data_IF_597264533579
#
_entry.id   IF_597264533579
#
_cell.length_a   1.000
_cell.length_b   1.000
_cell.length_c   1.000
_cell.angle_alpha   90.00
_cell.angle_beta   90.00
_cell.angle_gamma   90.00
#
_symmetry.space_group_name_H-M   'P 1'
#
loop_
_entity.id
_entity.type
_entity.pdbx_description
1 polymer ?
#
# COMPACT_ATOMS: atom_id res chain seq x y z
N UNK A 1 30.30 -20.94 -6.80
CA UNK A 1 28.82 -21.66 -6.22
C UNK A 1 28.40 -21.86 -5.03
N UNK A 2 27.87 -21.39 -4.37
CA UNK A 2 26.98 -22.11 -3.25
C UNK A 2 26.09 -22.99 -3.76
N UNK A 3 26.38 -24.32 -3.42
CA UNK A 3 25.10 -24.76 -4.19
C UNK A 3 23.65 -24.87 -3.90
N UNK A 4 22.12 -24.46 -4.60
CA UNK A 4 21.41 -24.49 -4.35
C UNK A 4 21.32 -25.75 -3.31
N UNK A 5 20.22 -25.36 -2.27
CA UNK A 5 20.41 -26.52 -1.78
C UNK A 5 19.27 -27.43 -2.15
N UNK A 6 19.60 -28.96 -2.20
CA UNK A 6 18.61 -30.19 -3.01
C UNK A 6 17.33 -30.32 -2.08
N UNK A 7 17.86 -29.59 -0.45
CA UNK A 7 16.37 -29.88 0.09
C UNK A 7 16.15 -29.42 1.40
N UNK A 8 14.98 -28.80 1.45
CA UNK A 8 14.82 -27.68 3.22
C UNK A 8 14.46 -28.28 3.78
N UNK A 9 15.58 -29.18 4.46
CA UNK A 9 16.09 -29.60 5.81
C UNK A 9 16.17 -29.29 7.14
N UNK A 10 16.28 -27.67 7.50
CA UNK A 10 16.16 -26.60 8.65
C UNK A 10 14.86 -26.84 9.07
N UNK A 11 15.01 -27.31 10.44
CA UNK A 11 13.72 -27.20 11.15
C UNK A 11 13.31 -26.26 11.30
N UNK A 12 13.87 -24.98 11.68
CA UNK A 12 13.98 -23.68 12.24
C UNK A 12 13.75 -22.74 10.92
N UNK A 13 13.79 -23.02 9.52
CA UNK A 13 14.11 -22.30 8.67
C UNK A 13 12.90 -21.82 8.19
N UNK A 14 11.54 -22.77 8.25
CA UNK A 14 10.11 -22.13 7.53
C UNK A 14 9.79 -21.28 8.79
N UNK A 15 9.89 -21.43 10.41
CA UNK A 15 9.36 -20.80 11.29
C UNK A 15 9.86 -19.25 11.38
N UNK A 16 11.00 -18.84 11.04
CA UNK A 16 11.75 -17.78 11.21
C UNK A 16 10.72 -17.21 9.83
N UNK A 17 11.13 -17.85 8.70
CA UNK A 17 10.58 -17.25 7.32
C UNK A 17 9.09 -16.88 7.36
N UNK A 18 8.04 -17.48 8.52
CA UNK A 18 7.24 -17.15 9.22
C UNK A 18 6.89 -16.01 10.04
N UNK A 19 7.55 -16.01 10.96
CA UNK A 19 7.83 -15.42 11.93
C UNK A 19 8.13 -13.81 11.38
N UNK A 20 9.06 -13.80 10.21
CA UNK A 20 9.44 -12.82 9.90
C UNK A 20 7.99 -11.93 8.91
N UNK A 21 7.08 -12.66 8.05
CA UNK A 21 6.13 -12.62 7.33
C UNK A 21 5.02 -12.01 8.18
N UNK A 22 5.10 -12.92 9.45
CA UNK A 22 3.64 -12.11 10.36
C UNK A 22 4.55 -10.53 10.87
N UNK A 23 5.69 -10.62 11.32
CA UNK A 23 5.85 -9.02 11.57
C UNK A 23 5.58 -7.97 10.81
N UNK A 24 6.02 -8.46 9.59
CA UNK A 24 5.51 -7.66 8.12
C UNK A 24 3.66 -7.38 8.15
N UNK A 25 3.26 -8.55 8.48
CA UNK A 25 1.65 -8.48 8.18
C UNK A 25 1.15 -7.51 8.91
N UNK A 26 1.66 -7.72 10.27
CA UNK A 26 1.14 -6.85 11.87
C UNK A 26 1.46 -5.67 11.04
N UNK A 27 2.61 -5.11 11.07
CA UNK A 27 2.97 -3.83 10.50
C UNK A 27 1.67 -3.40 9.24
N UNK A 28 1.49 -3.93 8.56
CA UNK A 28 0.87 -3.72 7.25
C UNK A 28 -0.83 -3.62 7.97
N UNK A 29 -1.11 -4.38 8.22
CA UNK A 29 -2.58 -4.01 9.64
C UNK A 29 -2.51 -2.46 9.96
N UNK A 30 -1.79 -2.43 10.89
CA UNK A 30 -1.43 -1.07 11.81
C UNK A 30 -1.55 -0.36 10.77
N UNK A 31 -0.73 -0.16 9.79
CA UNK A 31 -0.44 1.11 8.65
C UNK A 31 -1.63 0.95 7.63
N UNK A 32 -2.90 0.05 7.53
CA UNK A 32 -3.94 0.25 6.78
C UNK A 32 -4.83 0.65 7.62
N UNK A 33 -4.64 0.16 8.96
CA UNK A 33 -5.94 0.80 10.17
C UNK A 33 -5.77 2.45 10.58
N UNK A 34 -4.60 2.83 10.76
CA UNK A 34 -3.71 4.58 10.43
C UNK A 34 -4.20 5.31 9.40
N UNK A 35 -4.86 4.21 8.58
CA UNK A 35 -5.66 5.39 6.99
C UNK A 35 -6.96 5.16 7.45
N UNK A 36 -7.30 4.75 8.02
CA UNK A 36 -9.16 3.92 8.35
C UNK A 36 -8.86 5.47 9.33
N UNK A 37 -8.18 5.68 10.69
CA UNK A 37 -8.31 6.42 12.00
C UNK A 37 -8.48 8.00 11.15
N UNK A 38 -7.21 8.41 10.17
CA UNK A 38 -7.07 9.55 9.11
C UNK A 38 -8.58 9.57 8.84
N UNK A 39 -9.38 9.24 8.52
CA UNK A 39 -10.57 9.79 7.94
C UNK A 39 -11.47 10.19 9.11
N UNK A 40 -11.50 9.35 9.72
CA UNK A 40 -12.30 9.79 11.45
C UNK A 40 -11.91 10.99 12.15
N UNK A 41 -10.61 11.25 12.14
CA UNK A 41 -10.20 12.80 12.55
C UNK A 41 -10.03 13.60 11.81
N UNK A 42 -10.27 13.04 10.64
CA UNK A 42 -10.18 14.28 9.34
C UNK A 42 -11.89 14.60 9.72
N UNK A 43 -13.04 14.27 9.65
CA UNK A 43 -14.26 14.11 9.33
C UNK A 43 -14.74 14.84 11.08
N UNK A 44 -14.14 14.75 11.96
CA UNK A 44 -13.80 15.28 13.30
C UNK A 44 -13.04 16.44 13.55
N UNK A 45 -12.19 16.90 12.65
CA UNK A 45 -11.34 17.81 12.38
C UNK A 45 -10.18 18.20 14.00
N UNK A 46 -9.73 16.89 13.95
CA UNK A 46 -9.03 16.82 14.47
C UNK A 46 -7.85 16.93 14.32
N UNK A 47 -7.23 17.58 14.09
CA UNK A 47 -5.84 17.87 13.26
C UNK A 47 -5.08 17.56 13.73
N UNK A 48 -4.68 17.85 15.79
CA UNK A 48 -3.44 16.94 16.45
C UNK A 48 -3.44 15.73 16.25
N UNK A 49 -4.47 15.66 16.32
CA UNK A 49 -4.62 13.91 15.76
C UNK A 49 -4.21 13.29 15.13
N UNK A 50 -4.80 13.91 13.80
CA UNK A 50 -4.24 13.74 11.98
C UNK A 50 -2.47 13.69 12.27
N UNK A 51 -1.77 14.70 13.16
CA UNK A 51 -0.41 15.22 12.86
C UNK A 51 0.61 14.02 13.80
N UNK A 52 -0.24 13.71 14.80
CA UNK A 52 0.33 12.82 15.91
C UNK A 52 0.50 11.34 15.13
N UNK A 53 -1.05 11.25 14.45
CA UNK A 53 -1.07 9.93 13.89
C UNK A 53 0.02 9.42 12.51
N UNK A 54 0.16 10.53 11.93
CA UNK A 54 1.50 10.90 10.67
C UNK A 54 2.45 10.12 11.42
N UNK A 55 2.75 11.09 12.17
CA UNK A 55 4.24 10.52 12.81
C UNK A 55 4.81 9.35 13.57
N UNK A 56 3.46 8.76 13.95
CA UNK A 56 3.42 7.25 14.54
C UNK A 56 3.86 5.91 13.29
N UNK A 57 3.00 6.46 12.54
CA UNK A 57 3.04 5.67 11.09
C UNK A 57 4.30 5.72 10.65
N UNK A 58 5.06 6.94 10.93
CA UNK A 58 6.47 6.88 10.05
C UNK A 58 7.04 6.11 11.02
N UNK A 59 7.20 6.34 12.70
CA UNK A 59 8.12 5.44 13.81
C UNK A 59 7.50 3.89 13.26
N UNK A 60 6.60 3.97 13.18
CA UNK A 60 5.70 2.27 13.36
C UNK A 60 6.66 0.86 12.60
N UNK A 61 7.46 1.71 11.66
CA UNK A 61 8.10 0.32 10.96
C UNK A 61 9.17 0.11 11.46
N UNK A 62 10.02 1.27 11.88
CA UNK A 62 11.27 0.73 12.12
C UNK A 62 11.30 0.04 13.64
N UNK A 63 10.26 -0.03 14.95
CA UNK A 63 9.67 -0.90 15.92
C UNK A 63 8.77 -1.90 15.82
N UNK A 64 8.19 -2.38 14.27
CA UNK A 64 8.38 -3.58 14.07
C UNK A 64 9.20 -4.42 13.94
N UNK A 65 10.23 -3.67 12.81
CA UNK A 65 11.61 -4.65 12.70
C UNK A 65 12.14 -4.66 13.88
N UNK A 66 12.39 -3.90 14.73
CA UNK A 66 12.89 -3.99 15.92
C UNK A 66 12.20 -5.66 16.87
N UNK A 67 10.63 -4.90 16.93
CA UNK A 67 10.14 -6.33 17.59
C UNK A 67 10.56 -7.71 17.01
N UNK A 68 10.21 -7.58 15.84
CA UNK A 68 11.08 -8.88 15.20
C UNK A 68 11.92 -9.32 14.67
N UNK A 69 13.40 -8.49 15.30
CA UNK A 69 14.04 -8.96 15.24
C UNK A 69 14.85 -9.48 17.09
N UNK A 70 14.17 -9.10 18.02
CA UNK A 70 13.89 -9.35 19.30
C UNK A 70 13.53 -10.83 19.56
N UNK A 71 12.04 -11.31 18.77
CA UNK A 71 11.37 -12.61 18.74
C UNK A 71 12.08 -13.38 18.08
N UNK A 72 13.26 -13.28 17.27
CA UNK A 72 13.72 -14.11 16.37
C UNK A 72 15.10 -14.48 17.08
N UNK A 73 15.44 -13.51 17.96
CA UNK A 73 16.63 -13.39 18.76
C UNK A 73 16.25 -14.85 20.11
N UNK A 74 15.44 -13.89 21.11
CA UNK A 74 14.63 -14.90 22.05
C UNK A 74 13.98 -16.20 21.49
N UNK A 75 13.69 -16.56 20.34
CA UNK A 75 12.85 -17.94 20.57
C UNK A 75 13.79 -18.90 19.38
N UNK A 76 14.61 -18.05 18.58
CA UNK A 76 15.61 -19.06 17.61
C UNK A 76 16.88 -19.03 17.84
N UNK A 77 17.22 -18.07 18.98
CA UNK A 77 18.75 -17.53 18.82
C UNK A 77 19.37 -16.95 16.92
N UNK A 78 18.45 -15.73 16.94
CA UNK A 78 18.56 -16.02 15.12
C UNK A 78 20.07 -15.46 14.95
N UNK A 79 20.88 -14.90 15.81
CA UNK A 79 22.31 -14.29 15.22
C UNK A 79 23.27 -15.53 15.67
N UNK A 80 23.20 -16.40 15.88
CA UNK A 80 23.54 -17.92 15.97
C UNK A 80 23.83 -19.06 14.63
N UNK A 81 22.77 -18.65 13.88
CA UNK A 81 21.99 -19.23 12.70
C UNK A 81 22.64 -19.38 11.79
N UNK A 82 23.25 -20.89 11.38
CA UNK A 82 24.23 -20.78 9.91
C UNK A 82 23.93 -20.45 8.58
N UNK A 83 24.72 -19.59 8.08
CA UNK A 83 24.73 -19.37 6.88
C UNK A 83 23.65 -19.92 6.14
N UNK A 84 23.79 -21.41 5.50
CA UNK A 84 23.10 -22.44 5.14
C UNK A 84 21.55 -22.57 5.49
N UNK A 85 21.12 -22.30 6.71
CA UNK A 85 19.97 -22.37 7.11
C UNK A 85 19.38 -20.70 6.48
N UNK A 86 20.46 -19.69 6.69
CA UNK A 86 19.53 -18.82 6.18
C UNK A 86 19.24 -18.49 4.53
N UNK A 87 19.69 -19.11 3.83
CA UNK A 87 19.69 -19.61 2.50
C UNK A 87 18.32 -20.11 2.49
N UNK A 88 17.96 -21.10 3.33
CA UNK A 88 16.55 -21.74 3.36
C UNK A 88 15.71 -21.10 4.07
N UNK A 89 16.13 -20.09 5.13
CA UNK A 89 14.74 -19.27 5.57
C UNK A 89 14.37 -18.41 4.11
N UNK A 90 15.29 -18.08 3.38
CA UNK A 90 14.99 -16.78 2.14
C UNK A 90 13.86 -17.56 0.84
N UNK A 91 14.55 -19.15 1.27
CA UNK A 91 13.84 -19.62 0.28
C UNK A 91 12.22 -19.90 0.90
N UNK A 92 12.28 -20.60 2.01
CA UNK A 92 10.84 -19.91 2.69
C UNK A 92 10.10 -19.26 2.26
N UNK A 93 10.73 -18.12 2.53
CA UNK A 93 9.96 -16.90 2.28
C UNK A 93 9.89 -16.52 0.61
N UNK A 94 10.38 -17.29 0.19
CA UNK A 94 9.77 -17.18 -1.40
C UNK A 94 8.63 -17.86 -1.97
N UNK A 95 8.87 -18.89 -1.29
CA UNK A 95 7.49 -19.91 -0.97
C UNK A 95 6.00 -19.01 -0.46
N UNK A 96 6.46 -18.46 0.80
CA UNK A 96 5.58 -18.31 1.58
C UNK A 96 4.34 -16.71 0.82
N UNK A 97 5.63 -15.96 0.11
CA UNK A 97 5.15 -14.76 -1.02
C UNK A 97 4.42 -14.74 -2.07
N UNK A 98 4.25 -16.56 -2.97
CA UNK A 98 3.93 -16.72 -4.26
C UNK A 98 2.49 -16.40 -4.12
N UNK A 99 1.90 -16.24 -2.70
CA UNK A 99 0.30 -16.14 -2.76
C UNK A 99 -0.34 -14.70 -1.65
N UNK A 100 1.09 -13.62 -2.02
CA UNK A 100 1.03 -12.77 -0.72
C UNK A 100 0.84 -11.21 -1.46
N UNK A 101 0.03 -10.69 -1.12
CA UNK A 101 -0.61 -9.42 -1.85
C UNK A 101 0.38 -8.02 -1.93
N UNK A 102 1.45 -8.44 -0.72
CA UNK A 102 2.21 -7.16 -0.93
C UNK A 102 3.72 -7.94 -1.17
N UNK A 103 3.98 -8.65 -2.02
CA UNK A 103 5.22 -9.20 -1.75
C UNK A 103 6.65 -8.27 -1.65
N UNK A 104 7.14 -7.64 -2.48
CA UNK A 104 7.73 -6.14 -2.53
C UNK A 104 8.32 -5.56 -0.93
N UNK A 105 7.42 -5.18 -0.77
CA UNK A 105 7.02 -4.48 0.71
C UNK A 105 7.36 -5.86 1.77
N UNK A 106 6.77 -7.05 1.91
CA UNK A 106 7.33 -7.55 2.88
C UNK A 106 8.99 -8.17 2.62
N UNK A 107 9.57 -8.89 1.44
CA UNK A 107 10.60 -8.62 1.19
C UNK A 107 11.34 -7.64 1.69
N UNK A 108 11.02 -6.37 1.49
CA UNK A 108 11.81 -5.12 2.23
C UNK A 108 12.24 -5.51 3.70
N UNK A 109 10.67 -5.63 4.33
CA UNK A 109 11.02 -6.08 5.86
C UNK A 109 11.77 -7.41 5.87
N UNK A 110 11.57 -8.40 5.30
CA UNK A 110 12.99 -9.47 5.24
C UNK A 110 14.42 -8.50 5.24
N UNK A 111 14.48 -7.83 4.20
CA UNK A 111 16.10 -7.70 4.37
C UNK A 111 16.26 -6.63 5.36
N UNK A 112 15.81 -5.60 5.94
CA UNK A 112 15.48 -4.92 7.39
C UNK A 112 15.66 -5.68 8.58
N UNK A 113 15.23 -7.00 8.86
CA UNK A 113 15.38 -7.57 9.74
C UNK A 113 16.52 -8.38 9.59
N UNK A 114 17.19 -9.39 8.30
CA UNK A 114 18.21 -9.98 8.26
C UNK A 114 19.43 -8.71 8.30
N UNK A 115 19.42 -7.93 7.87
CA UNK A 115 20.34 -6.44 8.00
C UNK A 115 20.76 -6.40 9.46
N UNK A 116 20.11 -6.08 10.13
CA UNK A 116 19.88 -5.77 11.63
C UNK A 116 20.39 -7.72 12.70
N UNK A 117 20.17 -8.22 12.13
CA UNK A 117 20.30 -9.68 12.56
C UNK A 117 22.21 -10.13 12.33
N UNK A 118 22.09 -9.82 10.92
CA UNK A 118 23.37 -10.19 10.50
C UNK A 118 24.49 -9.71 10.35
N UNK A 119 24.91 -8.48 11.05
CA UNK A 119 25.46 -7.12 11.37
C UNK A 119 26.83 -7.20 10.25
N UNK A 120 27.63 -7.97 10.32
CA UNK A 120 29.00 -8.06 10.06
C UNK A 120 29.02 -9.32 8.29
N UNK A 121 27.64 -9.38 8.37
CA UNK A 121 28.30 -10.40 7.13
C UNK A 121 27.30 -9.70 5.76
N UNK A 122 26.58 -9.00 6.06
CA UNK A 122 25.09 -8.85 5.05
C UNK A 122 25.28 -8.12 3.48
N UNK A 123 26.36 -8.23 3.06
CA UNK A 123 26.89 -8.10 1.15
C UNK A 123 26.25 -9.53 0.74
N UNK A 124 26.04 -10.59 1.38
CA UNK A 124 25.93 -11.78 0.57
C UNK A 124 24.41 -11.46 0.13
N UNK A 125 24.48 -11.28 -1.35
CA UNK A 125 22.64 -11.63 -2.14
C UNK A 125 22.48 -12.61 -2.03
N UNK A 126 22.88 -13.70 -1.43
CA UNK A 126 22.52 -15.28 -0.85
C UNK A 126 21.24 -15.05 0.00
N UNK A 127 21.76 -14.36 0.78
CA UNK A 127 20.57 -13.84 2.06
C UNK A 127 19.13 -12.98 2.04
N UNK A 128 19.54 -11.78 1.10
CA UNK A 128 18.78 -10.79 0.85
C UNK A 128 18.33 -10.68 -0.26
N UNK A 129 16.99 -10.16 -0.40
CA UNK A 129 16.35 -9.72 -1.75
C UNK A 129 17.09 -8.85 -2.86
N UNK A 130 17.87 -8.63 -3.32
CA UNK A 130 18.72 -8.08 -3.98
C UNK A 130 17.56 -7.50 -5.40
N UNK A 131 17.04 -8.26 -6.01
CA UNK A 131 15.66 -8.49 -6.95
C UNK A 131 14.67 -8.67 -6.55
N UNK A 132 13.23 -8.01 -7.14
CA UNK A 132 11.54 -8.99 -7.08
C UNK A 132 12.52 -10.64 -7.24
N UNK A 133 11.61 -10.73 -6.14
CA UNK A 133 11.51 -12.67 -6.38
C UNK A 133 10.37 -12.70 -7.20
N UNK A 134 9.14 -12.13 -6.93
CA UNK A 134 7.94 -11.97 -7.18
C UNK A 134 7.39 -11.15 -7.84
N UNK A 135 6.86 -11.44 -9.33
CA UNK A 135 6.21 -10.40 -9.76
C UNK A 135 4.79 -9.88 -9.78
N UNK A 136 4.98 -8.83 -9.42
CA UNK A 136 3.27 -7.58 -9.18
C UNK A 136 2.75 -7.50 -10.39
N UNK A 137 3.14 -8.34 -11.57
CA UNK A 137 2.15 -7.88 -12.57
C UNK A 137 0.59 -8.33 -12.54
N UNK A 138 0.69 -9.52 -11.84
CA UNK A 138 -0.86 -10.33 -12.03
C UNK A 138 -1.45 -10.86 -10.51
N UNK A 139 -1.24 -9.33 -9.61
CA UNK A 139 -2.12 -9.88 -8.53
C UNK A 139 -3.31 -9.25 -8.48
N UNK A 140 -4.30 -10.56 -8.19
CA UNK A 140 -5.78 -10.54 -8.21
C UNK A 140 -6.02 -10.45 -6.74
N UNK A 141 -7.01 -9.51 -6.39
CA UNK A 141 -7.56 -10.05 -4.98
C UNK A 141 -9.21 -10.07 -5.37
N UNK A 142 -9.08 -11.53 -5.06
CA UNK A 142 -9.99 -12.61 -5.04
C UNK A 142 -11.32 -12.45 -3.83
N UNK A 143 -10.72 -12.01 -2.96
CA UNK A 143 -11.60 -11.34 -1.81
C UNK A 143 -13.49 -11.60 -1.65
N UNK A 144 -14.24 -11.89 -1.43
CA UNK A 144 -15.75 -11.28 -1.33
C UNK A 144 -15.86 -9.70 -0.78
N UNK A 145 -16.36 -9.05 -1.82
CA UNK A 145 -16.35 -7.65 -1.44
C UNK A 145 -15.05 -6.39 -1.43
N UNK A 146 -14.31 -7.36 -2.53
CA UNK A 146 -12.55 -6.49 -2.96
C UNK A 146 -13.12 -4.82 -3.21
N UNK A 147 -13.37 -3.78 -3.01
CA UNK A 147 -13.07 -2.52 -3.75
C UNK A 147 -12.01 -2.55 -4.63
N UNK A 148 -13.05 -2.33 -5.85
CA UNK A 148 -11.65 -1.91 -7.31
C UNK A 148 -11.08 -0.65 -6.38
N UNK A 149 -9.97 -0.74 -7.50
CA UNK A 149 -9.11 0.38 -6.78
C UNK A 149 -9.06 1.76 -7.31
N UNK A 150 -9.64 1.91 -8.79
CA UNK A 150 -10.58 3.09 -8.85
C UNK A 150 -12.02 3.02 -9.42
N UNK A 151 -13.09 3.66 -9.29
CA UNK A 151 -14.58 3.46 -9.95
C UNK A 151 -14.02 4.64 -11.02
N UNK A 152 -15.03 3.83 -12.59
CA UNK A 152 -15.17 4.71 -13.82
C UNK A 152 -16.58 5.10 -13.68
N UNK A 153 -16.62 6.75 -13.95
CA UNK A 153 -17.93 7.32 -14.03
C UNK A 153 -18.10 7.89 -15.75
N UNK A 154 -18.91 8.02 -16.23
CA UNK A 154 -19.57 8.55 -17.58
C UNK A 154 -20.36 9.42 -17.99
N UNK A 155 -19.45 10.33 -18.07
CA UNK A 155 -19.88 11.82 -17.92
C UNK A 155 -21.62 12.12 -19.50
N UNK A 156 -21.23 11.15 -20.10
CA UNK A 156 -22.10 11.20 -20.97
C UNK A 156 -23.24 11.18 -21.10
N UNK A 157 -24.06 10.55 -19.69
CA UNK A 157 -25.38 10.03 -19.55
C UNK A 157 -26.11 11.46 -18.65
N UNK A 158 -25.42 11.80 -17.57
CA UNK A 158 -25.77 12.63 -16.74
C UNK A 158 -25.42 14.32 -16.87
N UNK A 159 -24.73 14.25 -17.24
CA UNK A 159 -23.74 15.85 -17.82
C UNK A 159 -22.40 15.62 -16.93
N UNK A 160 -21.39 16.88 -16.85
CA UNK A 160 -19.41 16.57 -16.10
C UNK A 160 -20.17 17.29 -14.90
N UNK A 161 -21.28 17.65 -15.06
CA UNK A 161 -21.59 18.82 -13.54
C UNK A 161 -22.16 17.50 -12.44
N UNK A 162 -22.90 16.62 -12.93
CA UNK A 162 -23.91 15.73 -11.85
C UNK A 162 -22.69 15.14 -11.94
N UNK A 163 -21.43 14.15 -12.73
CA UNK A 163 -21.08 13.52 -12.39
C UNK A 163 -19.72 13.83 -11.38
N UNK A 164 -19.35 14.97 -11.48
CA UNK A 164 -18.11 15.56 -10.39
C UNK A 164 -19.34 16.06 -8.91
N UNK A 165 -20.19 16.01 -9.01
CA UNK A 165 -20.70 15.59 -7.77
C UNK A 165 -21.33 14.32 -7.30
N UNK A 166 -21.80 13.26 -8.13
CA UNK A 166 -21.41 12.01 -8.02
C UNK A 166 -20.10 11.63 -7.59
N UNK A 167 -18.94 12.11 -8.30
CA UNK A 167 -17.84 11.68 -7.59
C UNK A 167 -17.51 12.30 -6.35
N UNK A 168 -18.00 13.10 -5.74
CA UNK A 168 -17.53 13.50 -4.52
C UNK A 168 -18.14 12.67 -3.15
N UNK A 169 -19.87 12.73 -3.50
CA UNK A 169 -20.79 12.15 -2.68
C UNK A 169 -20.64 10.80 -2.29
N UNK A 170 -19.86 10.20 -3.42
CA UNK A 170 -19.64 8.57 -3.53
C UNK A 170 -18.53 8.30 -2.37
N UNK A 171 -17.79 9.36 -1.94
CA UNK A 171 -16.87 9.23 -0.87
C UNK A 171 -17.89 8.91 0.72
N UNK A 172 -19.06 9.40 0.44
CA UNK A 172 -20.06 9.65 2.06
C UNK A 172 -19.22 10.38 3.25
N UNK A 173 -18.76 11.23 2.95
CA UNK A 173 -18.13 12.16 3.71
C UNK A 173 -19.03 12.47 4.77
N UNK A 174 -19.15 12.19 6.57
CA UNK A 174 -20.17 12.85 7.49
C UNK A 174 -20.51 14.27 7.85
N UNK A 175 -19.13 14.95 7.37
CA UNK A 175 -19.49 16.67 7.61
C UNK A 175 -20.29 16.95 6.46
N UNK A 176 -21.50 17.81 6.25
CA UNK A 176 -21.79 18.66 5.30
C UNK A 176 -20.96 19.59 4.49
N UNK A 177 -21.21 19.74 2.96
CA UNK A 177 -20.47 20.49 1.90
C UNK A 177 -21.21 22.01 2.32
N UNK A 178 -19.97 22.88 2.45
CA UNK A 178 -20.80 24.80 2.59
C UNK A 178 -21.44 24.96 1.40
N UNK A 179 -21.24 24.41 0.30
CA UNK A 179 -21.40 24.63 -1.09
C UNK A 179 -21.35 23.84 -1.97
N UNK A 180 -21.76 22.32 -2.30
CA UNK A 180 -21.37 21.59 -3.16
C UNK A 180 -21.31 22.33 -4.99
N UNK A 181 -22.43 22.57 -5.25
CA UNK A 181 -23.03 23.20 -6.47
C UNK A 181 -21.88 24.14 -6.90
N UNK A 182 -21.39 25.63 -5.77
CA UNK A 182 -20.89 26.37 -6.34
C UNK A 182 -19.52 25.41 -6.10
N UNK A 183 -18.73 24.68 -5.32
CA UNK A 183 -17.38 24.33 -5.71
C UNK A 183 -16.97 23.59 -6.99
N UNK A 184 -17.99 22.90 -7.71
CA UNK A 184 -18.57 21.84 -8.73
C UNK A 184 -18.83 22.85 -9.78
N UNK A 185 -19.12 24.10 -10.22
CA UNK A 185 -18.68 25.24 -10.46
C UNK A 185 -17.32 25.89 -10.96
N UNK A 186 -16.63 25.69 -9.84
CA UNK A 186 -15.31 25.79 -9.88
C UNK A 186 -14.62 24.75 -10.19
N UNK A 187 -14.60 24.14 -10.31
CA UNK A 187 -14.17 22.46 -11.34
C UNK A 187 -13.93 23.06 -12.77
N UNK A 188 -15.61 22.75 -12.90
CA UNK A 188 -15.85 23.14 -14.21
C UNK A 188 -15.21 24.29 -15.11
N UNK A 189 -15.12 25.48 -14.51
CA UNK A 189 -14.68 26.81 -15.17
C UNK A 189 -13.03 26.29 -14.95
N UNK A 190 -12.31 25.52 -14.09
CA UNK A 190 -11.16 25.24 -14.05
C UNK A 190 -10.42 24.45 -15.22
N UNK A 191 -11.52 22.92 -15.44
CA UNK A 191 -11.82 22.45 -16.65
C UNK A 191 -11.58 22.81 -17.97
N UNK A 192 -12.97 23.91 -18.41
CA UNK A 192 -12.60 24.77 -19.54
C UNK A 192 -11.40 25.67 -19.63
N UNK A 193 -10.71 26.11 -18.50
CA UNK A 193 -10.10 27.13 -18.50
C UNK A 193 -8.84 25.96 -19.02
N UNK A 194 -8.50 24.39 -18.50
CA UNK A 194 -7.19 23.92 -18.78
C UNK A 194 -7.35 23.61 -20.39
N UNK A 195 -8.74 22.40 -20.67
CA UNK A 195 -8.95 21.83 -21.84
C UNK A 195 -9.49 22.51 -22.50
N UNK A 196 -10.08 24.16 -22.85
CA UNK A 196 -11.21 24.22 -23.48
C UNK A 196 -12.63 24.06 -23.28
N UNK A 197 -12.86 24.04 -24.52
CA UNK A 197 -14.53 23.22 -24.97
C UNK A 197 -14.41 21.56 -25.39
N UNK A 198 -14.52 21.06 -24.36
CA UNK A 198 -14.49 19.74 -24.53
C UNK A 198 -15.07 18.28 -25.32
N UNK A 199 -15.13 18.49 -26.70
CA UNK A 199 -16.53 17.09 -27.57
C UNK A 199 -15.74 16.06 -26.71
N UNK A 200 -16.90 15.76 -26.18
CA UNK A 200 -16.98 14.13 -25.24
C UNK A 200 -17.00 13.19 -26.81
N UNK A 201 -16.32 12.34 -26.45
CA UNK A 201 -15.92 11.57 -27.48
C UNK A 201 -16.45 10.08 -26.60
N UNK A 202 -16.90 8.90 -27.44
CA UNK A 202 -17.22 7.93 -26.99
C UNK A 202 -16.95 7.23 -26.09
N UNK A 203 -15.74 6.95 -25.56
CA UNK A 203 -14.60 6.75 -24.47
C UNK A 203 -14.49 7.83 -23.25
N UNK A 204 -15.31 8.90 -23.24
CA UNK A 204 -15.19 9.65 -22.27
C UNK A 204 -15.82 9.35 -20.79
N UNK A 205 -14.46 9.14 -20.33
CA UNK A 205 -14.09 8.44 -18.85
C UNK A 205 -13.43 9.38 -18.07
N UNK A 206 -14.22 9.46 -16.38
CA UNK A 206 -13.31 10.18 -15.62
C UNK A 206 -13.46 8.79 -14.54
N UNK A 207 -11.84 8.60 -14.13
CA UNK A 207 -11.23 7.55 -13.22
C UNK A 207 -11.02 8.19 -12.17
N UNK A 208 -11.72 7.40 -10.87
CA UNK A 208 -11.57 7.96 -9.60
C UNK A 208 -10.76 6.61 -8.71
N UNK A 209 -10.03 7.20 -7.90
CA UNK A 209 -9.50 5.70 -6.81
C UNK A 209 -10.50 6.18 -5.75
N UNK A 210 -10.56 4.62 -5.69
CA UNK A 210 -11.64 4.07 -4.56
C UNK A 210 -11.44 4.67 -2.89
N UNK A 211 -10.30 5.15 -2.97
CA UNK A 211 -9.92 6.01 -1.05
C UNK A 211 -9.71 7.17 -1.69
N UNK A 212 -9.93 8.47 -0.92
CA UNK A 212 -9.28 9.45 -0.48
C UNK A 212 -7.71 9.59 0.53
N UNK A 213 -6.79 10.45 -0.26
CA UNK A 213 -5.98 10.48 0.46
C UNK A 213 -5.47 11.25 1.72
N UNK A 214 -5.78 11.31 2.62
CA UNK A 214 -5.68 12.54 4.06
C UNK A 214 -3.62 13.37 3.70
N UNK A 215 -3.93 14.13 3.74
CA UNK A 215 -2.33 15.07 3.95
C UNK A 215 -3.22 16.40 4.43
N UNK A 216 -2.17 16.51 5.48
CA UNK A 216 -2.17 18.25 6.45
C UNK A 216 -3.72 18.44 6.75
N UNK A 217 -4.67 19.44 6.13
CA UNK A 217 -5.76 19.60 6.15
C UNK A 217 -6.89 19.40 5.33
N UNK A 218 -6.38 18.68 4.12
CA UNK A 218 -6.82 18.30 2.95
C UNK A 218 -7.04 16.89 2.31
N UNK A 219 -8.41 16.99 2.38
CA UNK A 219 -8.46 15.50 1.70
C UNK A 219 -8.31 15.67 0.20
N UNK A 220 -7.80 14.55 -0.64
CA UNK A 220 -7.54 14.48 -1.58
C UNK A 220 -8.68 13.27 -2.75
N UNK A 221 -9.23 13.85 -3.70
CA UNK A 221 -9.80 12.69 -4.50
C UNK A 221 -8.63 12.66 -5.94
N UNK A 222 -8.00 11.43 -6.05
CA UNK A 222 -6.88 11.27 -6.84
C UNK A 222 -7.55 10.91 -8.38
N UNK A 223 -7.81 10.97 -9.67
CA UNK A 223 -8.22 10.73 -10.63
C UNK A 223 -7.44 10.91 -12.32
N UNK A 224 -8.02 10.46 -12.99
CA UNK A 224 -7.57 10.39 -14.57
C UNK A 224 -8.95 11.02 -15.05
N UNK A 225 -9.03 11.48 -15.88
CA UNK A 225 -10.09 11.98 -17.03
C UNK A 225 -9.42 11.41 -18.49
N UNK A 226 -10.13 10.46 -19.64
CA UNK A 226 -10.34 10.02 -20.59
C UNK A 226 -11.12 10.57 -21.59
N UNK A 227 -10.90 11.14 -23.00
CA UNK A 227 -11.38 11.69 -23.88
C UNK A 227 -10.63 11.22 -25.16
N UNK A 228 -11.21 10.47 -26.33
CA UNK A 228 -10.31 10.44 -26.92
C UNK A 228 -9.02 9.88 -26.88
N UNK A 229 -7.90 10.55 -27.76
CA UNK A 229 -6.64 10.34 -27.04
C UNK A 229 -6.51 11.18 -26.27
N UNK A 230 -7.13 12.16 -25.45
CA UNK A 230 -6.55 13.11 -24.40
C UNK A 230 -6.78 12.18 -23.18
N UNK A 231 -5.39 12.03 -22.56
CA UNK A 231 -5.21 11.15 -21.35
C UNK A 231 -4.56 12.82 -20.19
N UNK A 232 -5.93 12.94 -19.10
CA UNK A 232 -5.33 14.09 -18.15
C UNK A 232 -5.22 13.73 -16.69
#
# INVERSE_FOLDING_TARGET
MKHFPKLLSSQIGFDVAQTMLDGFNRHYRNFCDAAVRARTFFEGADLRALQQLARERIASYDDRVKECVAALEDEYDAASIDDEVWQQIKLHSIGLLTSHRQPECAETFFNSVCCKILHRSYFNNDFIFVRPAISTEYIENDEPAAKPTYRAYYPGKDGVAATLERIVTNFQLETPFEDLGRDVDCIMQTMLHTFGVVEPKPNFQIHVLSSLFFRHKGAYIVGRIINGDLLA
#
